data_IF_182021254771
#
_entry.id   IF_182021254771
#
_cell.length_a   1.000
_cell.length_b   1.000
_cell.length_c   1.000
_cell.angle_alpha   90.00
_cell.angle_beta   90.00
_cell.angle_gamma   90.00
#
_symmetry.space_group_name_H-M   'P 1'
#
loop_
_entity.id
_entity.type
_entity.pdbx_description
1 polymer ?
#
# COMPACT_ATOMS: atom_id res chain seq x y z
N UNK A 1 -9.16 -15.93 13.59
CA UNK A 1 -8.02 -15.72 13.77
C UNK A 1 -8.07 -14.35 14.08
N UNK A 2 -7.28 -13.73 14.89
CA UNK A 2 -7.30 -12.45 15.27
C UNK A 2 -6.45 -11.58 13.77
N UNK A 3 -7.00 -10.46 13.21
CA UNK A 3 -7.72 -9.54 12.50
C UNK A 3 -6.74 -8.72 12.76
N UNK A 4 -5.75 -7.81 11.81
CA UNK A 4 -5.53 -6.01 11.95
C UNK A 4 -5.86 -5.58 10.69
N UNK A 5 -6.41 -4.21 11.19
CA UNK A 5 -6.47 -3.66 9.98
C UNK A 5 -5.99 -2.17 10.13
N UNK A 6 -4.97 -1.42 9.10
CA UNK A 6 -4.58 -0.25 8.88
C UNK A 6 -4.83 0.19 7.51
N UNK A 7 -5.44 1.74 7.64
CA UNK A 7 -4.95 2.58 6.17
C UNK A 7 -3.99 3.12 5.72
N UNK A 8 -3.35 3.32 4.96
CA UNK A 8 -3.09 3.71 4.59
C UNK A 8 -3.09 5.04 3.26
N UNK A 9 -2.64 5.80 3.49
CA UNK A 9 -2.13 7.22 1.97
C UNK A 9 -1.47 6.35 1.21
N UNK A 10 -1.17 5.99 0.06
CA UNK A 10 -0.37 5.62 -0.84
C UNK A 10 0.08 6.91 -1.90
N UNK A 11 0.89 7.61 -1.58
CA UNK A 11 1.70 9.00 -3.18
C UNK A 11 3.14 8.54 -3.35
N UNK A 12 2.84 9.17 -4.98
CA UNK A 12 4.49 8.67 -5.75
C UNK A 12 5.86 9.39 -4.68
N UNK A 13 6.66 8.97 -4.93
CA UNK A 13 7.65 9.30 -4.24
C UNK A 13 8.43 10.53 -5.73
N UNK A 14 8.59 11.81 -5.38
CA UNK A 14 8.82 12.65 -6.45
C UNK A 14 10.17 12.59 -7.15
N UNK A 15 11.04 11.87 -6.72
CA UNK A 15 12.19 11.71 -6.98
C UNK A 15 12.43 10.83 -8.11
N UNK A 16 12.11 10.10 -8.83
CA UNK A 16 12.02 9.22 -9.81
C UNK A 16 11.30 9.74 -11.17
N UNK A 17 11.02 11.22 -11.76
CA UNK A 17 10.13 11.29 -12.94
C UNK A 17 11.39 11.06 -14.32
N UNK A 18 11.01 10.06 -14.85
CA UNK A 18 11.64 9.53 -15.85
C UNK A 18 11.56 8.37 -16.51
N UNK A 19 10.09 8.70 -16.46
CA UNK A 19 9.21 7.59 -17.57
C UNK A 19 7.74 7.65 -17.75
N UNK A 20 6.87 8.22 -18.58
CA UNK A 20 5.53 7.97 -19.04
C UNK A 20 4.92 7.93 -17.93
N UNK A 21 3.21 8.49 -17.88
CA UNK A 21 2.44 8.20 -17.67
C UNK A 21 1.43 7.78 -16.63
N UNK A 22 2.72 6.69 -15.81
CA UNK A 22 1.67 5.83 -15.47
C UNK A 22 1.70 6.91 -13.70
N UNK A 23 0.17 7.12 -13.40
CA UNK A 23 -0.83 7.46 -12.12
C UNK A 23 0.17 7.05 -10.77
N UNK A 24 0.00 7.71 -10.05
CA UNK A 24 0.59 7.48 -8.54
C UNK A 24 -0.01 5.81 -7.70
N UNK A 25 -1.27 5.95 -8.21
CA UNK A 25 -2.36 5.15 -7.91
C UNK A 25 -1.78 4.02 -8.73
N UNK A 26 -1.33 3.55 -9.51
CA UNK A 26 -1.08 2.06 -10.34
C UNK A 26 0.28 1.79 -9.89
N UNK A 27 0.96 2.58 -9.27
CA UNK A 27 2.32 2.07 -8.63
C UNK A 27 1.84 1.65 -7.46
N UNK A 28 1.17 2.58 -6.58
CA UNK A 28 0.28 2.02 -5.42
C UNK A 28 -0.50 0.86 -5.77
N UNK A 29 -1.32 0.77 -6.41
CA UNK A 29 -2.07 -0.56 -6.59
C UNK A 29 -0.89 -1.96 -6.97
N UNK A 30 0.12 -1.67 -7.74
CA UNK A 30 0.88 -2.75 -7.96
C UNK A 30 1.82 -3.27 -6.51
N UNK A 31 2.25 -2.10 -5.67
CA UNK A 31 2.45 -2.47 -4.43
C UNK A 31 1.96 -3.21 -3.72
N UNK A 32 0.27 -2.77 -3.65
CA UNK A 32 -0.83 -3.42 -2.68
C UNK A 32 -1.27 -5.12 -3.52
N UNK A 33 -1.08 -5.14 -4.53
CA UNK A 33 -1.07 -6.33 -5.10
C UNK A 33 -0.53 -7.47 -5.07
N UNK A 34 0.86 -7.00 -5.04
CA UNK A 34 2.13 -7.92 -4.67
C UNK A 34 2.47 -7.92 -2.92
N UNK A 35 2.13 -7.09 -2.34
CA UNK A 35 1.80 -7.38 -0.69
C UNK A 35 0.72 -8.25 -0.72
N UNK A 36 -0.16 -8.58 -1.03
CA UNK A 36 -1.40 -9.53 -0.59
C UNK A 36 -1.29 -10.40 -1.06
N UNK A 37 -0.26 -10.88 -2.51
CA UNK A 37 0.42 -12.12 -3.29
C UNK A 37 1.17 -12.96 -1.98
N UNK A 38 2.00 -11.94 -0.89
CA UNK A 38 3.34 -12.60 -0.17
C UNK A 38 2.38 -13.12 1.35
N UNK A 39 1.69 -12.65 1.30
CA UNK A 39 0.67 -13.30 2.33
C UNK A 39 -0.56 -13.97 2.72
N UNK A 40 -0.97 -15.15 2.76
CA UNK A 40 -2.11 -16.02 3.47
C UNK A 40 -2.57 -15.43 4.22
N UNK A 41 -4.03 -15.23 3.96
CA UNK A 41 -4.96 -14.39 4.39
C UNK A 41 -5.22 -12.82 4.45
N UNK A 42 -4.23 -12.05 3.71
CA UNK A 42 -3.68 -10.41 3.44
C UNK A 42 -4.86 -10.10 2.93
N UNK A 43 -5.18 -9.09 2.59
CA UNK A 43 -6.97 -8.47 1.70
C UNK A 43 -6.43 -6.79 1.96
N UNK A 44 -6.66 -6.24 0.27
CA UNK A 44 -6.86 -4.94 0.92
C UNK A 44 -8.42 -4.43 0.46
N UNK A 45 -8.64 -3.09 0.54
CA UNK A 45 -9.90 -2.38 0.47
C UNK A 45 -9.28 -1.35 0.15
N UNK A 46 -9.78 -1.04 -1.02
CA UNK A 46 -9.66 0.50 -1.56
C UNK A 46 -10.72 1.43 -1.10
N UNK A 47 -10.30 2.40 -0.26
CA UNK A 47 -10.84 3.32 0.69
C UNK A 47 -11.22 4.77 -0.38
N UNK A 48 -10.22 5.05 -1.11
CA UNK A 48 -10.44 6.48 -2.15
C UNK A 48 -9.41 5.86 -3.49
N UNK A 49 -10.05 6.33 -4.28
CA UNK A 49 -9.07 6.27 -5.63
C UNK A 49 -9.65 7.37 -6.23
N UNK A 50 -10.25 8.07 -5.98
CA UNK A 50 -10.74 9.58 -6.53
C UNK A 50 -9.30 10.31 -7.59
N UNK A 51 -8.32 10.25 -6.96
CA UNK A 51 -7.05 10.96 -7.68
C UNK A 51 -6.13 10.70 -8.44
N UNK A 52 -5.53 10.81 -9.45
CA UNK A 52 -4.12 10.56 -9.73
C UNK A 52 -3.12 10.52 -9.16
N UNK A 53 -3.27 11.21 -8.04
CA UNK A 53 -2.08 12.06 -6.95
C UNK A 53 -1.81 11.24 -5.67
N UNK A 54 -2.77 10.77 -5.02
CA UNK A 54 -2.90 9.26 -3.95
C UNK A 54 -3.82 8.40 -4.10
N UNK A 55 -3.51 7.21 -3.95
CA UNK A 55 -4.65 6.17 -3.29
C UNK A 55 -4.89 5.85 -1.74
N UNK A 56 -5.83 5.56 -1.27
CA UNK A 56 -6.05 5.35 0.29
C UNK A 56 -6.29 3.70 0.16
N UNK A 57 -6.16 3.28 0.89
CA UNK A 57 -6.30 0.74 1.46
C UNK A 57 -6.07 1.03 2.35
N UNK A 58 -7.36 0.41 2.87
CA UNK A 58 -7.51 -0.19 4.02
C UNK A 58 -6.69 -1.94 3.63
N UNK A 59 -5.37 -2.23 4.59
CA UNK A 59 -4.78 -3.24 4.73
C UNK A 59 -4.92 -4.12 5.79
N UNK A 60 -5.48 -5.22 5.32
CA UNK A 60 -6.03 -6.43 6.72
C UNK A 60 -5.19 -7.75 6.52
N UNK A 61 -4.34 -7.85 7.93
CA UNK A 61 -3.73 -8.59 7.36
C UNK A 61 -3.88 -9.72 8.93
N UNK A 62 -3.51 -10.99 9.06
CA UNK A 62 -3.62 -11.80 10.63
C UNK A 62 -2.79 -10.78 11.51
N UNK A 63 -2.72 -10.85 12.76
CA UNK A 63 -2.20 -10.44 13.66
C UNK A 63 -0.98 -10.91 14.18
N UNK A 64 -0.87 -12.06 13.91
CA UNK A 64 0.70 -13.05 13.77
C UNK A 64 1.48 -12.12 13.02
N UNK A 65 1.28 -11.66 11.77
CA UNK A 65 2.12 -11.40 10.74
C UNK A 65 2.35 -10.28 10.42
N UNK A 66 1.83 -9.50 11.54
CA UNK A 66 1.44 -7.91 11.53
C UNK A 66 3.19 -7.46 11.41
N UNK A 67 4.20 -7.74 12.29
CA UNK A 67 5.29 -7.39 11.43
C UNK A 67 5.92 -7.63 10.10
N UNK A 68 5.58 -9.13 9.66
CA UNK A 68 6.10 -9.30 8.69
C UNK A 68 5.68 -8.36 7.09
N UNK A 69 4.09 -8.39 8.10
CA UNK A 69 3.24 -7.32 6.82
C UNK A 69 3.75 -5.66 6.84
N UNK A 70 4.31 -5.46 7.80
CA UNK A 70 4.69 -3.99 7.51
C UNK A 70 5.98 -4.16 7.25
N UNK A 71 6.90 -5.19 7.29
CA UNK A 71 7.96 -5.16 7.07
C UNK A 71 7.79 -5.10 5.18
N UNK A 72 7.30 -6.19 4.50
CA UNK A 72 7.31 -6.53 3.46
C UNK A 72 6.65 -5.28 2.56
N UNK A 73 5.42 -4.54 3.31
CA UNK A 73 5.36 -3.48 2.83
C UNK A 73 5.71 -2.22 2.51
N UNK A 74 6.78 -2.14 3.66
CA UNK A 74 8.08 -0.95 3.10
C UNK A 74 8.88 -1.00 2.16
N UNK A 75 9.27 -2.64 2.06
CA UNK A 75 9.96 -3.05 0.60
C UNK A 75 9.59 -2.35 -0.12
N UNK A 76 8.00 -2.97 -0.77
CA UNK A 76 7.26 -2.63 -1.86
C UNK A 76 7.21 -1.15 -2.01
N UNK A 77 6.97 0.04 -1.42
CA UNK A 77 7.09 1.09 -1.39
C UNK A 77 8.49 1.23 -1.56
N UNK A 78 9.53 1.02 -1.04
CA UNK A 78 10.71 1.46 -1.72
C UNK A 78 11.18 1.43 -2.75
N UNK A 79 10.76 -0.14 -3.35
CA UNK A 79 11.13 -0.65 -4.40
C UNK A 79 10.40 0.11 -5.65
N UNK A 80 9.23 0.62 -5.29
CA UNK A 80 8.05 1.32 -6.38
C UNK A 80 8.07 2.80 -6.45
N UNK A 81 9.23 3.05 -5.82
CA UNK A 81 8.98 4.58 -5.28
C UNK A 81 7.61 5.13 -5.32
N UNK A 82 7.36 4.40 -3.87
CA UNK A 82 5.97 4.94 -3.14
C UNK A 82 5.80 5.40 -1.69
N UNK A 83 5.35 6.64 -1.73
CA UNK A 83 5.41 6.78 0.15
C UNK A 83 4.00 6.54 0.48
N UNK A 84 4.19 5.65 1.74
CA UNK A 84 3.05 5.49 2.53
C UNK A 84 3.14 6.60 4.03
N UNK A 85 1.64 6.95 4.44
CA UNK A 85 1.61 7.77 4.96
C UNK A 85 0.20 6.51 6.15
N UNK A 86 0.52 6.44 6.83
CA UNK A 86 -0.66 5.67 8.36
C UNK A 86 -1.97 6.87 8.26
N UNK A 87 -3.24 6.82 7.90
CA UNK A 87 -4.44 7.24 8.31
C UNK A 87 -5.32 7.18 9.55
N UNK A 88 -4.00 7.89 10.17
CA UNK A 88 -5.19 7.57 11.56
C UNK A 88 -6.61 7.84 11.94
N UNK A 89 -7.46 7.56 11.88
CA UNK A 89 -9.12 7.40 11.73
C UNK A 89 -10.31 6.67 11.27
N UNK A 90 -10.02 5.18 10.91
CA UNK A 90 -11.09 4.49 11.04
C UNK A 90 -11.35 3.10 11.72
#
# INVERSE_FOLDING_TARGET
MPMSSAAFRFTRDGRESHSTMISATTDAMSVVLVWQALGAGRKHEVLDDSGEEFLVVRLNYPTEQAAQAMDDLEEQCDTHGVLREEVAGH
#
